data_IF_159989444276
#
_entry.id   IF_159989444276
#
_cell.length_a   1.000
_cell.length_b   1.000
_cell.length_c   1.000
_cell.angle_alpha   90.00
_cell.angle_beta   90.00
_cell.angle_gamma   90.00
#
_symmetry.space_group_name_H-M   'P 1'
#
loop_
_entity.id
_entity.type
_entity.pdbx_description
1 polymer ?
#
# COMPACT_ATOMS: atom_id res chain seq x y z
N UNK A 1 40.68 -38.12 34.11
CA UNK A 1 40.49 -36.98 35.38
C UNK A 1 38.77 -36.92 34.93
N UNK A 2 38.09 -37.20 36.21
CA UNK A 2 36.71 -37.25 35.94
C UNK A 2 36.12 -35.94 36.11
N UNK A 3 34.84 -36.37 36.21
CA UNK A 3 33.99 -34.92 36.64
C UNK A 3 32.84 -34.16 35.20
N UNK A 4 32.14 -34.89 34.77
CA UNK A 4 30.36 -34.63 35.49
C UNK A 4 29.70 -33.15 34.72
N UNK A 5 28.95 -33.23 33.92
CA UNK A 5 27.92 -32.39 33.00
C UNK A 5 27.19 -31.44 34.58
N UNK A 6 27.02 -30.30 34.32
CA UNK A 6 25.97 -29.13 35.28
C UNK A 6 24.85 -28.89 33.98
N UNK A 7 24.19 -29.58 33.57
CA UNK A 7 22.86 -29.08 32.91
C UNK A 7 21.71 -28.67 34.00
N UNK A 8 21.98 -27.36 34.78
CA UNK A 8 20.90 -27.02 36.10
C UNK A 8 20.97 -25.41 35.96
N UNK A 9 20.97 -24.56 34.75
CA UNK A 9 21.75 -22.96 35.06
C UNK A 9 20.23 -22.29 34.56
N UNK A 10 19.75 -23.39 33.48
CA UNK A 10 18.63 -22.61 32.32
C UNK A 10 16.83 -22.64 32.58
N UNK A 11 16.74 -22.97 33.74
CA UNK A 11 15.21 -23.76 33.71
C UNK A 11 14.50 -22.54 34.77
N UNK A 12 15.36 -21.64 35.25
CA UNK A 12 14.83 -20.41 35.85
C UNK A 12 14.48 -19.08 35.26
N UNK A 13 13.90 -19.23 34.26
CA UNK A 13 13.59 -17.96 33.52
C UNK A 13 12.19 -18.35 33.30
N UNK A 14 10.70 -19.13 33.80
CA UNK A 14 9.62 -19.07 33.56
C UNK A 14 9.18 -17.86 34.56
N UNK A 15 8.32 -17.13 34.68
CA UNK A 15 7.27 -16.52 35.12
C UNK A 15 7.30 -15.02 34.92
N UNK A 16 6.42 -14.00 34.52
CA UNK A 16 5.82 -12.90 35.27
C UNK A 16 6.64 -11.57 33.99
N UNK A 17 5.63 -11.83 33.05
CA UNK A 17 4.54 -10.97 32.73
C UNK A 17 3.76 -10.76 31.70
N UNK A 18 2.85 -11.41 32.02
CA UNK A 18 1.23 -11.36 31.45
C UNK A 18 0.80 -10.03 31.98
N UNK A 19 -0.02 -9.18 30.97
CA UNK A 19 -1.40 -8.35 30.71
C UNK A 19 -0.40 -6.82 30.66
N UNK A 20 -0.24 -7.00 29.01
CA UNK A 20 0.05 -5.22 28.89
C UNK A 20 -0.45 -5.41 27.50
N UNK A 21 -1.51 -6.02 26.52
CA UNK A 21 -1.25 -6.18 25.06
C UNK A 21 -2.90 -5.90 24.67
N UNK A 22 -3.85 -5.20 25.14
CA UNK A 22 -5.10 -5.01 24.55
C UNK A 22 -5.63 -3.59 24.70
N UNK A 23 -4.82 -2.59 24.81
CA UNK A 23 -5.11 -1.06 24.48
C UNK A 23 -4.19 -0.53 23.64
N UNK A 24 -4.20 -0.38 22.52
CA UNK A 24 -3.17 -0.03 21.32
C UNK A 24 -4.23 0.05 20.30
N UNK A 25 -5.26 0.01 19.74
CA UNK A 25 -6.83 -0.15 19.09
C UNK A 25 -7.76 1.43 18.47
N UNK A 26 -7.69 2.17 19.03
CA UNK A 26 -8.35 3.29 19.44
C UNK A 26 -7.72 4.95 19.32
N UNK A 27 -6.59 4.99 18.39
CA UNK A 27 -5.78 6.09 18.18
C UNK A 27 -5.83 6.67 16.79
N UNK A 28 -6.52 6.29 15.93
CA UNK A 28 -6.36 6.72 14.74
C UNK A 28 -8.04 6.76 14.29
N UNK A 29 -9.04 7.73 14.93
CA UNK A 29 -10.10 7.61 14.82
C UNK A 29 -10.57 9.07 15.39
N UNK A 30 -10.04 10.30 15.56
CA UNK A 30 -10.98 11.32 15.52
C UNK A 30 -10.49 12.57 14.47
N UNK A 31 -11.36 13.16 13.72
CA UNK A 31 -11.27 13.72 12.96
C UNK A 31 -11.78 15.24 13.66
N UNK A 32 -11.00 16.33 14.06
CA UNK A 32 -11.75 17.56 14.64
C UNK A 32 -11.18 18.83 14.28
N UNK A 33 -12.27 18.87 13.01
CA UNK A 33 -12.11 20.43 12.41
C UNK A 33 -12.53 21.24 13.45
N UNK A 34 -12.08 22.53 13.39
CA UNK A 34 -11.96 23.97 13.79
C UNK A 34 -11.02 24.77 13.60
N UNK A 35 -11.57 26.11 12.63
CA UNK A 35 -10.75 27.52 13.05
C UNK A 35 -10.37 27.93 12.34
N UNK A 36 -10.62 28.34 11.07
CA UNK A 36 -10.71 29.61 10.53
C UNK A 36 -9.45 30.78 11.00
N UNK A 37 -8.52 30.76 10.21
CA UNK A 37 -7.78 31.85 9.73
C UNK A 37 -7.60 32.77 8.67
N UNK A 38 -8.64 33.78 8.67
CA UNK A 38 -8.64 34.60 7.54
C UNK A 38 -7.27 35.61 7.70
N UNK A 39 -6.33 35.52 6.43
CA UNK A 39 -5.34 36.83 6.35
C UNK A 39 -6.05 37.39 4.76
N UNK A 40 -6.38 37.88 4.91
CA UNK A 40 -6.83 39.28 3.56
C UNK A 40 -5.11 39.75 3.18
N UNK A 41 -4.92 39.34 1.46
CA UNK A 41 -4.56 40.17 0.70
C UNK A 41 -4.45 39.95 -0.71
N UNK A 42 -5.49 40.48 -1.43
CA UNK A 42 -5.31 40.89 -2.25
C UNK A 42 -4.60 40.23 -3.56
N UNK A 43 -5.36 39.79 -4.76
CA UNK A 43 -4.95 40.72 -5.85
C UNK A 43 -5.91 40.55 -7.36
N UNK A 44 -7.35 40.53 -7.95
CA UNK A 44 -7.48 41.10 -9.14
C UNK A 44 -7.46 39.95 -10.36
N UNK A 45 -8.29 39.30 -10.48
CA UNK A 45 -9.10 39.54 -11.96
C UNK A 45 -9.68 38.69 -12.80
N UNK A 46 -11.00 39.08 -12.97
CA UNK A 46 -11.88 38.20 -14.28
C UNK A 46 -12.64 36.89 -14.20
N UNK A 47 -13.47 37.52 -14.59
CA UNK A 47 -14.48 36.80 -14.74
C UNK A 47 -14.98 35.81 -15.78
N UNK A 48 -14.95 34.30 -16.09
CA UNK A 48 -15.50 33.54 -16.44
C UNK A 48 -16.79 32.56 -16.58
N UNK A 49 -17.69 33.22 -16.70
CA UNK A 49 -19.09 31.90 -16.15
C UNK A 49 -19.12 30.78 -17.27
N UNK A 50 -18.53 29.42 -16.62
CA UNK A 50 -19.23 28.14 -17.33
C UNK A 50 -19.38 27.41 -16.44
N UNK A 51 -20.71 26.92 -16.49
CA UNK A 51 -21.56 26.12 -16.08
C UNK A 51 -20.58 25.11 -14.90
N UNK A 52 -20.49 25.05 -13.98
CA UNK A 52 -20.49 23.41 -12.82
C UNK A 52 -21.42 22.81 -13.37
N UNK A 53 -21.47 21.44 -13.94
CA UNK A 53 -21.86 20.59 -14.10
C UNK A 53 -21.67 19.48 -12.59
N UNK A 54 -22.51 19.59 -11.52
CA UNK A 54 -22.70 18.35 -10.90
C UNK A 54 -22.57 17.08 -11.22
N UNK A 55 -21.63 16.38 -10.88
CA UNK A 55 -20.84 15.41 -10.87
C UNK A 55 -21.32 14.47 -9.48
N UNK A 56 -22.49 14.10 -9.04
CA UNK A 56 -23.15 12.95 -8.54
C UNK A 56 -22.07 11.73 -8.25
N UNK A 57 -21.46 11.88 -6.92
CA UNK A 57 -20.26 10.83 -6.74
C UNK A 57 -21.27 10.45 -6.14
N UNK A 58 -21.83 9.33 -6.98
CA UNK A 58 -22.61 7.91 -6.21
C UNK A 58 -21.36 7.12 -5.38
N UNK A 59 -21.55 7.45 -4.47
CA UNK A 59 -20.65 6.23 -3.39
C UNK A 59 -21.92 4.78 -3.99
N UNK A 60 -21.25 3.86 -4.36
CA UNK A 60 -21.51 2.48 -5.08
C UNK A 60 -21.62 1.50 -3.12
N UNK A 61 -22.46 1.66 -2.83
CA UNK A 61 -23.14 0.52 -1.65
C UNK A 61 -22.49 -0.78 -1.80
N UNK A 62 -22.56 -1.15 -0.88
CA UNK A 62 -21.47 -1.97 -0.94
C UNK A 62 -22.56 -3.17 -0.80
N UNK A 63 -22.56 -4.08 -1.95
CA UNK A 63 -23.39 -5.18 -1.78
C UNK A 63 -23.14 -6.41 -0.97
N UNK A 64 -23.77 -7.01 0.08
CA UNK A 64 -23.52 -7.85 0.48
C UNK A 64 -24.07 -8.77 -0.52
N UNK A 65 -22.79 -9.91 -1.37
CA UNK A 65 -22.80 -10.46 -2.36
C UNK A 65 -22.46 -11.48 -2.10
N UNK A 66 -23.13 -13.00 -2.02
CA UNK A 66 -22.46 -14.48 -1.62
C UNK A 66 -21.42 -14.31 -2.29
N UNK A 67 -19.99 -15.03 -2.10
CA UNK A 67 -18.80 -14.91 -2.74
C UNK A 67 -18.90 -16.30 -3.79
N UNK A 68 -19.75 -16.51 -5.07
CA UNK A 68 -19.92 -17.53 -5.81
C UNK A 68 -18.41 -17.80 -6.52
N UNK A 69 -17.81 -19.23 -6.54
CA UNK A 69 -16.33 -19.49 -6.67
C UNK A 69 -16.19 -19.28 -8.15
N UNK A 70 -16.90 -18.25 -8.70
CA UNK A 70 -16.27 -17.71 -10.54
C UNK A 70 -16.15 -16.54 -10.34
N UNK A 71 -15.74 -16.16 -11.73
CA UNK A 71 -14.66 -15.10 -12.07
C UNK A 71 -15.95 -14.11 -11.62
N UNK A 72 -15.70 -12.73 -11.08
CA UNK A 72 -16.91 -12.00 -11.62
C UNK A 72 -16.36 -10.30 -12.56
N UNK A 73 -17.01 -9.76 -12.87
CA UNK A 73 -17.33 -8.55 -14.23
C UNK A 73 -15.80 -8.08 -13.29
N UNK A 74 -15.71 -7.39 -11.86
CA UNK A 74 -14.19 -7.22 -11.25
C UNK A 74 -13.21 -7.92 -11.48
N UNK A 75 -13.13 -9.16 -11.22
CA UNK A 75 -12.14 -9.90 -11.88
C UNK A 75 -11.83 -10.02 -12.99
N UNK A 76 -12.59 -9.90 -14.21
CA UNK A 76 -12.07 -9.85 -15.24
C UNK A 76 -11.29 -8.39 -16.13
N UNK A 77 -12.31 -7.05 -15.25
CA UNK A 77 -11.72 -5.90 -15.16
C UNK A 77 -10.27 -5.87 -14.86
N UNK A 78 -9.94 -6.25 -13.60
CA UNK A 78 -8.78 -6.23 -13.08
C UNK A 78 -7.76 -6.68 -13.19
N UNK A 79 -7.96 -7.95 -14.48
CA UNK A 79 -7.04 -8.41 -14.90
C UNK A 79 -6.59 -7.88 -16.17
N UNK A 80 -7.49 -7.80 -17.37
CA UNK A 80 -7.87 -7.03 -18.09
C UNK A 80 -6.85 -5.74 -18.59
N UNK A 81 -7.03 -5.00 -17.22
CA UNK A 81 -6.44 -3.88 -17.02
C UNK A 81 -4.72 -3.98 -16.72
N UNK A 82 -4.45 -5.01 -16.06
CA UNK A 82 -3.14 -5.29 -15.32
C UNK A 82 -2.55 -5.88 -16.73
N UNK A 83 -3.04 -6.82 -17.47
CA UNK A 83 -2.06 -6.97 -18.15
C UNK A 83 -0.99 -6.01 -19.01
N UNK A 84 -1.67 -4.74 -19.26
CA UNK A 84 -0.55 -3.88 -20.29
C UNK A 84 -0.22 -3.07 -18.94
N UNK A 85 -0.57 -3.03 -17.60
CA UNK A 85 0.47 -2.37 -16.88
C UNK A 85 1.13 -3.10 -16.69
N UNK A 86 1.64 -4.58 -16.70
CA UNK A 86 2.88 -5.61 -16.40
C UNK A 86 3.59 -5.52 -17.32
N UNK A 87 3.17 -5.43 -18.92
CA UNK A 87 3.76 -5.34 -19.67
C UNK A 87 4.35 -4.19 -19.94
N UNK A 88 3.79 -2.81 -19.30
CA UNK A 88 4.86 -1.56 -19.29
C UNK A 88 5.86 -1.62 -18.55
N UNK A 89 5.85 -2.02 -17.24
CA UNK A 89 6.62 -2.78 -16.31
C UNK A 89 7.94 -3.05 -16.97
N UNK A 90 7.35 -4.25 -17.37
CA UNK A 90 8.65 -4.95 -18.04
C UNK A 90 9.59 -4.29 -19.29
N UNK A 91 8.57 -3.33 -19.97
CA UNK A 91 9.11 -2.69 -21.36
C UNK A 91 10.36 -1.22 -20.52
N UNK A 92 9.90 -0.63 -19.05
CA UNK A 92 10.30 0.37 -18.36
C UNK A 92 11.89 -0.58 -17.96
N UNK A 93 11.82 -1.77 -17.52
CA UNK A 93 12.63 -2.45 -16.83
C UNK A 93 14.00 -2.59 -17.87
N UNK A 94 13.63 -3.25 -19.08
CA UNK A 94 14.11 -3.32 -20.07
C UNK A 94 15.34 -2.54 -20.58
N UNK A 95 13.96 -1.10 -20.78
CA UNK A 95 15.10 0.26 -21.03
C UNK A 95 16.35 0.08 -20.03
N UNK A 96 16.36 0.37 -18.77
CA UNK A 96 16.35 0.66 -17.88
C UNK A 96 18.07 -0.87 -17.80
N UNK A 97 17.53 -1.86 -17.89
CA UNK A 97 18.82 -2.74 -18.58
C UNK A 97 19.53 -2.24 -19.60
N UNK A 98 19.19 -1.81 -20.82
CA UNK A 98 20.01 -1.35 -21.46
C UNK A 98 20.94 0.00 -21.47
N UNK A 99 20.62 0.48 -20.51
CA UNK A 99 21.59 1.59 -19.94
C UNK A 99 23.08 1.00 -19.45
N UNK A 100 24.47 2.01 -19.65
CA UNK A 100 25.21 1.70 -18.81
C UNK A 100 25.22 2.66 -17.53
N UNK A 101 26.00 1.95 -16.34
CA UNK A 101 26.56 2.53 -15.34
C UNK A 101 25.59 2.57 -14.18
N UNK A 102 24.00 1.71 -14.56
CA UNK A 102 23.03 1.64 -13.31
C UNK A 102 23.98 1.01 -12.02
N UNK A 103 23.29 1.27 -11.20
CA UNK A 103 23.82 0.64 -9.62
C UNK A 103 23.17 -0.66 -9.84
N UNK A 104 24.00 -1.89 -9.00
CA UNK A 104 24.00 -3.24 -9.22
C UNK A 104 22.66 -3.71 -8.67
N UNK A 105 22.17 -2.58 -7.72
CA UNK A 105 20.81 -2.88 -6.80
C UNK A 105 19.83 -2.56 -7.98
N UNK A 106 19.81 -1.29 -8.14
CA UNK A 106 18.53 -1.28 -9.50
C UNK A 106 19.10 -2.22 -11.04
N UNK A 107 19.35 -2.79 -11.27
CA UNK A 107 19.66 -3.93 -12.19
C UNK A 107 19.21 -4.95 -11.77
N UNK A 108 19.51 -5.27 -10.54
CA UNK A 108 18.64 -6.48 -9.74
C UNK A 108 17.04 -6.16 -9.36
N UNK A 109 16.33 -5.08 -8.90
CA UNK A 109 15.25 -4.42 -9.21
C UNK A 109 14.47 -4.81 -10.21
N UNK A 110 15.27 -4.41 -11.47
CA UNK A 110 14.71 -4.27 -12.74
C UNK A 110 14.62 -5.51 -13.83
N UNK A 111 15.31 -6.29 -12.95
CA UNK A 111 15.37 -8.04 -13.78
C UNK A 111 14.17 -8.73 -12.67
N UNK A 112 14.09 -8.13 -11.10
CA UNK A 112 12.89 -8.73 -10.37
C UNK A 112 11.49 -7.90 -11.14
N UNK A 113 11.52 -7.45 -11.48
CA UNK A 113 10.06 -6.70 -11.55
C UNK A 113 9.59 -7.67 -13.30
N UNK A 114 11.01 -7.90 -14.08
CA UNK A 114 10.32 -8.61 -15.30
C UNK A 114 10.19 -9.72 -14.69
N UNK A 115 11.22 -10.80 -14.40
CA UNK A 115 10.65 -12.18 -13.44
C UNK A 115 9.32 -11.84 -12.67
N UNK A 116 8.47 -11.26 -12.25
CA UNK A 116 7.61 -11.37 -11.19
C UNK A 116 6.42 -10.57 -12.48
N UNK A 117 6.84 -10.09 -13.65
CA UNK A 117 5.49 -9.18 -14.00
C UNK A 117 5.43 -9.91 -15.85
N UNK A 118 6.61 -10.58 -16.34
CA UNK A 118 6.77 -10.83 -17.35
C UNK A 118 5.32 -11.89 -17.49
N UNK A 119 5.78 -12.70 -19.00
CA UNK A 119 4.55 -13.52 -19.13
C UNK A 119 5.11 -14.83 -18.75
#
# INVERSE_FOLDING_TARGET
MPLKGSTMRRTLVLSALAVASTLALAACGEATESGNTDTTTSATSTATTTAETTETTTATTEADGEISADHNDADIMFAQMMIPHHQQAVEMSEMLLAKEGIPAQVVEFAQGVIDAQGP
#
